data_IF_927644059570
#
_entry.id   IF_927644059570
#
_cell.length_a   1.000
_cell.length_b   1.000
_cell.length_c   1.000
_cell.angle_alpha   90.00
_cell.angle_beta   90.00
_cell.angle_gamma   90.00
#
_symmetry.space_group_name_H-M   'P 1'
#
loop_
_entity.id
_entity.type
_entity.pdbx_description
1 polymer ?
#
# COMPACT_ATOMS: atom_id res chain seq x y z
N UNK A 1 41.32 -31.81 58.52
CA UNK A 1 40.61 -32.83 57.74
C UNK A 1 40.29 -32.23 56.24
N UNK A 2 41.47 -33.38 55.68
CA UNK A 2 40.38 -34.12 54.66
C UNK A 2 39.29 -33.46 53.96
N UNK A 3 39.58 -33.46 52.18
CA UNK A 3 40.01 -34.45 51.46
C UNK A 3 39.81 -33.57 49.43
N UNK A 4 40.52 -34.03 48.92
CA UNK A 4 40.36 -34.37 47.84
C UNK A 4 39.48 -34.29 46.61
N UNK A 5 39.87 -33.55 45.51
CA UNK A 5 40.19 -33.85 44.64
C UNK A 5 38.76 -33.76 42.99
N UNK A 6 39.26 -33.15 42.17
CA UNK A 6 38.76 -33.33 40.73
C UNK A 6 37.94 -34.94 40.56
N UNK A 7 36.71 -34.38 39.24
CA UNK A 7 37.30 -35.48 37.96
C UNK A 7 35.56 -35.19 37.75
N UNK A 8 36.34 -34.85 35.77
CA UNK A 8 34.96 -35.02 34.61
C UNK A 8 34.10 -36.42 34.80
N UNK A 9 33.13 -35.88 34.74
CA UNK A 9 32.72 -36.72 33.87
C UNK A 9 31.58 -36.38 32.56
N UNK A 10 31.72 -36.90 31.22
CA UNK A 10 31.39 -37.08 30.63
C UNK A 10 30.19 -37.76 30.48
N UNK A 11 28.90 -37.87 30.28
CA UNK A 11 27.82 -38.72 29.43
C UNK A 11 26.37 -38.26 28.61
N UNK A 12 26.92 -38.44 27.23
CA UNK A 12 25.98 -38.30 26.38
C UNK A 12 24.37 -39.00 26.49
N UNK A 13 23.30 -38.12 26.06
CA UNK A 13 21.95 -38.67 26.32
C UNK A 13 21.46 -38.04 25.01
N UNK A 14 21.40 -39.31 24.16
CA UNK A 14 20.78 -39.16 22.91
C UNK A 14 19.36 -39.64 22.49
N UNK A 15 18.64 -38.96 21.95
CA UNK A 15 17.20 -39.14 21.19
C UNK A 15 16.11 -38.88 21.83
N UNK A 16 14.86 -38.09 21.35
CA UNK A 16 14.02 -38.64 19.81
C UNK A 16 13.45 -37.37 19.73
N UNK A 17 14.09 -37.45 18.13
CA UNK A 17 12.97 -36.43 16.95
C UNK A 17 11.89 -37.56 16.92
N UNK A 18 10.70 -36.98 17.13
CA UNK A 18 9.44 -37.84 16.41
C UNK A 18 8.83 -36.75 15.32
N UNK A 19 9.22 -37.81 14.02
CA UNK A 19 8.20 -37.37 12.86
C UNK A 19 6.91 -37.62 13.12
N UNK A 20 6.59 -36.19 12.40
CA UNK A 20 5.14 -36.19 11.86
C UNK A 20 5.19 -37.08 10.12
N UNK A 21 4.22 -38.02 10.23
CA UNK A 21 4.24 -38.78 8.95
C UNK A 21 3.54 -38.17 8.52
N UNK A 22 3.85 -37.66 7.38
CA UNK A 22 3.01 -36.82 5.72
C UNK A 22 2.00 -38.21 5.10
N UNK A 23 1.12 -37.99 5.38
CA UNK A 23 0.03 -38.97 4.56
C UNK A 23 -0.44 -38.25 3.12
N UNK A 24 0.35 -38.23 2.26
CA UNK A 24 -0.18 -38.32 1.00
C UNK A 24 -1.96 -38.83 0.73
N UNK A 25 -2.87 -37.82 0.79
CA UNK A 25 -4.45 -38.02 0.46
C UNK A 25 -4.55 -37.32 -0.91
N UNK A 26 -4.51 -38.19 -1.85
CA UNK A 26 -5.23 -37.79 -3.35
C UNK A 26 -6.80 -37.57 -2.83
N UNK A 27 -7.04 -36.05 -3.44
CA UNK A 27 -8.36 -35.99 -3.97
C UNK A 27 -8.37 -34.89 -4.01
N UNK A 28 -8.65 -34.84 -5.63
CA UNK A 28 -9.10 -33.23 -6.21
C UNK A 28 -10.74 -33.75 -6.64
N UNK A 29 -11.36 -33.02 -6.39
CA UNK A 29 -12.42 -32.14 -7.25
C UNK A 29 -12.81 -30.49 -6.60
N UNK A 30 -13.11 -29.69 -7.74
CA UNK A 30 -14.14 -28.34 -6.97
C UNK A 30 -13.54 -27.78 -6.25
N UNK A 31 -12.66 -26.39 -7.49
CA UNK A 31 -12.34 -25.38 -7.10
C UNK A 31 -13.99 -24.85 -7.02
N UNK A 32 -14.67 -24.60 -5.85
CA UNK A 32 -15.90 -23.49 -6.40
C UNK A 32 -15.56 -22.37 -5.92
N UNK A 33 -15.61 -21.69 -7.06
CA UNK A 33 -15.20 -20.41 -6.78
C UNK A 33 -16.46 -19.42 -6.26
N UNK A 34 -16.22 -19.59 -4.64
CA UNK A 34 -16.94 -18.25 -4.14
C UNK A 34 -16.93 -17.24 -4.38
N UNK A 35 -17.89 -16.45 -5.11
CA UNK A 35 -18.01 -15.09 -5.57
C UNK A 35 -18.35 -14.63 -4.40
N UNK A 36 -16.98 -13.36 -4.06
CA UNK A 36 -17.10 -12.25 -3.30
C UNK A 36 -18.00 -11.86 -3.49
N UNK A 37 -19.50 -11.47 -2.44
CA UNK A 37 -20.69 -10.47 -2.33
C UNK A 37 -19.95 -9.12 -1.65
N UNK A 38 -20.17 -8.48 -2.05
CA UNK A 38 -20.33 -7.03 -1.96
C UNK A 38 -21.51 -7.04 -0.88
N UNK A 39 -21.33 -7.48 0.31
CA UNK A 39 -22.07 -7.66 1.45
C UNK A 39 -21.37 -7.93 2.61
N UNK A 40 -20.54 -7.08 3.24
CA UNK A 40 -20.46 -6.37 5.15
C UNK A 40 -19.67 -5.19 5.00
N UNK A 41 -20.29 -4.23 4.60
CA UNK A 41 -20.21 -3.04 5.37
C UNK A 41 -20.75 -3.28 6.82
N UNK A 42 -19.88 -3.61 7.47
CA UNK A 42 -20.50 -3.76 8.72
C UNK A 42 -20.18 -2.72 9.66
N UNK A 43 -21.18 -1.86 10.33
CA UNK A 43 -20.77 -0.99 11.14
C UNK A 43 -20.03 -1.23 12.16
N UNK A 44 -18.56 -1.82 12.97
CA UNK A 44 -17.76 -2.28 13.78
C UNK A 44 -18.30 -1.34 15.09
N UNK A 45 -18.78 -1.84 15.42
CA UNK A 45 -19.28 -1.23 17.06
C UNK A 45 -17.55 -1.18 17.72
N UNK A 46 -17.10 -0.32 18.69
CA UNK A 46 -15.44 -0.33 18.96
C UNK A 46 -15.58 -1.07 19.86
N UNK A 47 -15.27 -2.10 19.01
CA UNK A 47 -13.96 -3.12 20.22
C UNK A 47 -12.55 -2.66 20.55
N UNK A 48 -12.60 -1.34 21.52
CA UNK A 48 -11.04 -1.69 22.51
C UNK A 48 -9.88 -1.57 21.72
N UNK A 49 -9.83 -1.05 20.63
CA UNK A 49 -8.22 -0.32 20.74
C UNK A 49 -7.31 0.71 22.08
N UNK A 50 -7.73 0.44 23.18
CA UNK A 50 -7.35 1.42 24.18
C UNK A 50 -6.07 2.21 23.81
N UNK A 51 -6.51 3.32 23.10
CA UNK A 51 -5.32 3.70 22.76
C UNK A 51 -4.64 5.06 24.02
N UNK A 52 -3.99 4.24 24.76
CA UNK A 52 -3.29 5.03 25.73
C UNK A 52 -2.34 6.38 25.23
N UNK A 53 -2.88 7.49 24.89
CA UNK A 53 -2.08 8.39 24.17
C UNK A 53 -3.07 9.42 23.35
N UNK A 54 -2.51 10.57 23.18
CA UNK A 54 -2.97 11.46 22.36
C UNK A 54 -2.79 10.69 21.00
N UNK A 55 -4.28 11.06 20.33
CA UNK A 55 -4.50 10.68 19.20
C UNK A 55 -4.10 11.48 18.04
N UNK A 56 -3.72 11.46 17.24
CA UNK A 56 -3.59 12.43 15.65
C UNK A 56 -4.55 11.72 14.95
N UNK A 57 -5.34 12.90 14.32
CA UNK A 57 -6.17 12.64 12.55
C UNK A 57 -5.76 13.33 11.63
N UNK A 58 -5.51 12.73 10.40
CA UNK A 58 -5.39 13.60 9.19
C UNK A 58 -7.09 14.00 9.22
N UNK A 59 -7.21 15.27 8.41
CA UNK A 59 -8.54 15.64 7.83
C UNK A 59 -8.13 16.46 6.77
N UNK A 60 -9.16 15.53 6.03
CA UNK A 60 -9.91 16.15 4.49
C UNK A 60 -10.39 17.20 4.04
N UNK A 61 -10.36 17.70 3.22
CA UNK A 61 -10.95 19.07 2.96
C UNK A 61 -12.13 18.52 2.21
N UNK A 62 -13.77 18.42 1.93
CA UNK A 62 -14.33 18.37 0.70
C UNK A 62 -15.21 19.56 0.87
N UNK A 63 -15.98 19.79 -0.77
CA UNK A 63 -16.82 20.55 -0.44
C UNK A 63 -18.01 20.17 -0.12
N UNK A 64 -19.15 18.98 -0.50
CA UNK A 64 -20.18 18.57 0.35
C UNK A 64 -20.31 17.00 0.07
N UNK A 65 -19.26 16.23 -0.73
CA UNK A 65 -19.35 14.63 -0.96
C UNK A 65 -18.53 13.68 0.11
N UNK A 66 -18.30 14.24 0.94
CA UNK A 66 -17.54 13.23 1.86
C UNK A 66 -18.04 11.62 2.15
N UNK A 67 -19.53 11.73 2.32
CA UNK A 67 -19.64 10.56 2.40
C UNK A 67 -19.83 9.72 1.27
N UNK A 68 -20.06 10.52 0.05
CA UNK A 68 -20.18 9.62 -1.01
C UNK A 68 -18.83 9.23 -1.29
N UNK A 69 -17.48 9.93 -0.88
CA UNK A 69 -15.98 9.45 -1.05
C UNK A 69 -15.69 8.56 -0.45
N UNK A 70 -15.94 8.73 0.79
CA UNK A 70 -15.73 7.53 1.53
C UNK A 70 -16.28 6.14 1.52
N UNK A 71 -17.64 5.96 0.87
CA UNK A 71 -18.45 4.44 0.75
C UNK A 71 -17.69 3.97 -0.54
N UNK A 72 -17.22 5.52 -1.49
CA UNK A 72 -16.15 4.71 -2.66
C UNK A 72 -15.28 4.08 -2.73
N UNK A 73 -14.50 5.30 -1.42
CA UNK A 73 -13.15 4.34 -1.49
C UNK A 73 -13.37 2.87 -0.29
N UNK A 74 -14.17 3.16 0.12
CA UNK A 74 -14.78 1.61 0.73
C UNK A 74 -15.32 0.37 -0.40
N UNK A 75 -15.41 0.88 -1.55
CA UNK A 75 -15.48 0.10 -2.57
C UNK A 75 -14.46 -0.56 -3.11
N UNK A 76 -13.34 0.87 -3.44
CA UNK A 76 -12.32 0.03 -4.38
C UNK A 76 -10.97 0.32 -3.70
N UNK A 77 -10.93 0.58 -2.48
CA UNK A 77 -9.70 0.02 -2.04
C UNK A 77 -9.34 -0.66 -0.82
N UNK A 78 -8.43 -1.83 -0.81
CA UNK A 78 -8.65 -2.67 0.21
C UNK A 78 -8.35 -1.74 1.35
N UNK A 79 -9.09 -2.65 2.66
CA UNK A 79 -9.09 -2.86 4.14
C UNK A 79 -9.44 -1.41 3.74
N UNK A 80 -10.51 -0.63 3.35
CA UNK A 80 -11.07 0.27 3.55
C UNK A 80 -12.31 0.32 4.62
N UNK A 81 -12.60 1.37 5.31
CA UNK A 81 -13.21 1.05 6.66
C UNK A 81 -14.38 1.90 6.42
N UNK A 82 -15.78 2.23 6.74
CA UNK A 82 -16.31 3.55 6.72
C UNK A 82 -16.79 3.96 8.80
N UNK A 83 -16.58 4.81 8.58
CA UNK A 83 -16.20 5.35 10.25
C UNK A 83 -18.02 5.56 10.63
N UNK A 84 -17.52 6.41 11.83
CA UNK A 84 -18.76 7.20 11.82
C UNK A 84 -18.81 8.55 11.34
N UNK A 85 -20.42 8.87 10.86
CA UNK A 85 -21.23 9.86 10.14
C UNK A 85 -21.71 11.02 11.08
N UNK A 86 -20.75 11.73 11.33
CA UNK A 86 -21.35 13.35 12.23
C UNK A 86 -22.40 14.17 11.42
N UNK A 87 -23.55 14.40 11.03
CA UNK A 87 -24.45 15.37 10.76
C UNK A 87 -24.93 16.60 11.79
N UNK A 88 -25.32 17.70 10.95
CA UNK A 88 -25.83 18.88 11.39
C UNK A 88 -27.51 18.95 11.89
N UNK A 89 -27.79 19.83 12.38
CA UNK A 89 -29.26 19.37 12.70
C UNK A 89 -30.55 19.24 11.90
N UNK A 90 -29.89 19.60 10.38
CA UNK A 90 -30.75 19.76 9.34
C UNK A 90 -30.40 18.13 8.88
N UNK A 91 -29.49 17.54 9.31
CA UNK A 91 -29.24 16.17 8.83
C UNK A 91 -28.17 15.89 7.71
N UNK A 92 -27.49 17.45 7.19
CA UNK A 92 -26.44 16.95 6.38
C UNK A 92 -25.04 16.53 7.00
N UNK A 93 -24.36 15.69 6.10
CA UNK A 93 -23.67 15.30 6.28
C UNK A 93 -22.12 16.56 6.91
N UNK A 94 -21.77 16.24 8.46
CA UNK A 94 -20.64 17.72 8.41
C UNK A 94 -19.35 16.82 8.51
N UNK A 95 -19.18 15.52 9.11
CA UNK A 95 -18.00 15.05 9.06
C UNK A 95 -17.93 13.36 8.78
N UNK A 96 -17.13 12.70 8.19
CA UNK A 96 -17.18 11.20 7.66
C UNK A 96 -15.81 10.60 8.39
N UNK A 97 -16.23 9.92 9.72
CA UNK A 97 -14.88 9.23 10.28
C UNK A 97 -14.40 7.79 8.66
N UNK A 98 -12.99 7.75 8.93
CA UNK A 98 -12.60 6.41 7.30
C UNK A 98 -11.83 6.36 8.03
N UNK A 99 -11.22 5.08 8.27
CA UNK A 99 -10.08 4.42 8.06
C UNK A 99 -9.21 3.78 6.38
N UNK A 100 -7.65 3.61 6.38
CA UNK A 100 -7.25 3.00 5.35
C UNK A 100 -6.38 1.87 5.85
N UNK A 101 -6.37 0.66 6.18
CA UNK A 101 -5.63 -0.27 6.77
C UNK A 101 -5.73 0.43 8.35
N UNK A 102 -4.40 0.77 9.05
CA UNK A 102 -4.05 1.20 10.10
C UNK A 102 -4.11 2.64 10.10
N UNK A 103 -4.52 3.54 9.14
CA UNK A 103 -4.51 5.05 9.08
C UNK A 103 -6.21 5.67 9.22
N UNK A 104 -5.94 6.37 10.25
CA UNK A 104 -7.36 7.21 10.75
C UNK A 104 -7.56 8.40 9.86
N UNK A 105 -8.50 9.04 9.21
CA UNK A 105 -8.97 10.03 8.37
C UNK A 105 -10.44 10.28 9.14
N UNK A 106 -10.47 12.05 9.18
CA UNK A 106 -11.77 12.64 9.13
C UNK A 106 -11.97 13.06 7.31
N UNK A 107 -13.38 12.82 6.74
CA UNK A 107 -13.37 13.63 5.82
C UNK A 107 -14.64 14.51 5.73
N UNK A 108 -14.22 16.23 5.92
CA UNK A 108 -14.91 17.54 6.22
C UNK A 108 -15.50 18.29 5.53
N UNK A 109 -16.86 18.02 5.31
CA UNK A 109 -17.60 18.77 4.32
C UNK A 109 -17.97 20.06 4.64
N UNK A 110 -16.64 21.16 4.18
CA UNK A 110 -16.43 22.55 4.68
C UNK A 110 -16.83 23.99 3.43
N UNK A 111 -17.41 22.82 2.07
CA UNK A 111 -17.51 24.15 0.85
C UNK A 111 -16.34 24.48 0.15
N UNK A 112 -16.67 25.10 -0.85
CA UNK A 112 -15.00 24.91 -2.16
C UNK A 112 -14.55 25.53 -1.47
N UNK A 113 -14.24 26.12 -0.65
CA UNK A 113 -13.22 27.38 -0.01
C UNK A 113 -11.65 26.51 -0.28
N UNK A 114 -11.23 25.39 0.40
CA UNK A 114 -10.16 24.93 0.45
C UNK A 114 -9.80 23.79 -0.80
N UNK A 115 -9.66 23.88 -1.96
CA UNK A 115 -9.25 22.89 -2.68
C UNK A 115 -8.20 22.14 -2.60
N UNK A 116 -8.34 20.78 -2.61
CA UNK A 116 -6.92 19.96 -2.75
C UNK A 116 -6.04 20.02 -3.57
N UNK A 117 -4.73 19.76 -3.13
CA UNK A 117 -3.42 20.22 -4.12
C UNK A 117 -2.82 18.93 -3.64
N UNK A 118 -1.83 18.80 -4.77
CA UNK A 118 -0.65 18.00 -4.59
C UNK A 118 0.37 18.16 -3.15
N UNK A 119 -0.02 18.81 -2.55
CA UNK A 119 0.88 18.93 -1.20
C UNK A 119 0.96 18.37 -0.05
N UNK A 120 -0.76 17.52 -0.25
CA UNK A 120 -1.19 16.26 0.35
C UNK A 120 -1.35 14.89 -0.25
N UNK A 121 -0.85 13.75 -0.51
CA UNK A 121 -1.45 12.85 -1.48
C UNK A 121 -1.13 11.58 0.02
N UNK A 122 -2.10 10.93 -0.66
CA UNK A 122 -2.20 9.32 -0.10
C UNK A 122 -1.79 8.18 -1.36
N UNK A 123 -0.31 7.68 -0.56
CA UNK A 123 0.50 6.73 -1.47
C UNK A 123 0.16 5.05 -0.85
N UNK A 124 -0.55 4.44 -1.88
CA UNK A 124 -0.94 3.25 -2.26
C UNK A 124 0.25 2.46 -2.30
N UNK A 125 1.13 1.26 -1.74
CA UNK A 125 1.89 0.63 -1.67
C UNK A 125 1.05 -0.58 -2.57
N UNK A 126 1.24 -0.99 -3.84
CA UNK A 126 1.07 -2.19 -4.62
C UNK A 126 1.75 -3.30 -4.68
N UNK A 127 0.95 -4.45 -4.12
CA UNK A 127 1.81 -5.86 -4.22
C UNK A 127 1.87 -6.39 -6.12
N UNK A 128 1.26 -5.63 -6.62
CA UNK A 128 1.57 -6.11 -8.55
C UNK A 128 0.81 -5.59 -9.33
N UNK A 129 1.09 -5.65 -10.45
CA UNK A 129 0.50 -4.78 -11.49
C UNK A 129 -0.91 -4.84 -11.41
N UNK A 130 -1.54 -5.71 -11.28
CA UNK A 130 -3.05 -5.98 -11.42
C UNK A 130 -4.02 -5.47 -10.40
N UNK A 131 -2.84 -4.68 -9.44
CA UNK A 131 -3.70 -3.98 -8.40
C UNK A 131 -3.40 -2.29 -8.65
N UNK A 132 -2.40 -2.10 -9.16
CA UNK A 132 -2.00 -0.59 -9.90
C UNK A 132 -2.62 -0.90 -10.53
N UNK A 133 -3.61 -1.38 -11.96
CA UNK A 133 -4.02 -1.03 -13.08
C UNK A 133 -5.68 -0.96 -12.19
N UNK A 134 -5.95 -1.97 -11.52
CA UNK A 134 -7.55 -1.81 -10.75
C UNK A 134 -7.72 -0.70 -10.19
N UNK A 135 -6.58 -0.11 -9.02
CA UNK A 135 -6.72 1.48 -8.34
C UNK A 135 -6.73 2.39 -9.15
N UNK A 136 -5.75 2.79 -10.00
CA UNK A 136 -5.26 3.63 -11.33
C UNK A 136 -6.67 4.01 -12.05
N UNK A 137 -7.61 2.94 -12.70
CA UNK A 137 -8.74 3.45 -13.26
C UNK A 137 -9.98 3.26 -12.44
N UNK A 138 -9.83 2.52 -11.24
CA UNK A 138 -11.15 3.00 -9.99
C UNK A 138 -10.60 4.71 -10.03
N UNK A 139 -9.93 5.24 -9.37
CA UNK A 139 -9.43 6.00 -9.27
C UNK A 139 -9.33 7.56 -10.15
N UNK A 140 -9.45 7.05 -11.59
CA UNK A 140 -9.60 7.73 -12.45
C UNK A 140 -11.11 7.88 -12.89
N UNK A 141 -12.16 6.75 -12.43
CA UNK A 141 -13.38 6.75 -12.99
C UNK A 141 -14.24 7.76 -12.32
N UNK A 142 -15.43 8.64 -13.37
CA UNK A 142 -16.11 10.12 -13.00
C UNK A 142 -15.11 10.69 -12.78
N UNK A 143 -14.37 11.31 -13.11
CA UNK A 143 -13.86 12.95 -13.02
C UNK A 143 -12.06 12.65 -12.74
N UNK A 144 -11.32 11.64 -12.54
CA UNK A 144 -10.09 11.83 -12.02
C UNK A 144 -9.04 12.42 -12.85
N UNK A 145 -8.19 12.69 -13.04
CA UNK A 145 -7.16 13.39 -13.61
C UNK A 145 -5.85 12.58 -13.56
N UNK A 146 -5.36 11.98 -14.19
CA UNK A 146 -3.69 11.47 -14.39
C UNK A 146 -2.87 12.42 -13.98
N UNK A 147 -2.05 12.07 -13.58
CA UNK A 147 -0.04 12.87 -13.75
C UNK A 147 0.66 11.78 -14.15
N UNK A 148 2.10 12.66 -13.43
CA UNK A 148 3.15 11.07 -14.04
C UNK A 148 3.75 10.86 -12.55
N UNK A 149 4.22 9.78 -12.71
CA UNK A 149 5.07 9.06 -11.96
C UNK A 149 4.29 8.41 -11.03
N UNK A 150 3.58 7.94 -11.33
CA UNK A 150 1.91 6.87 -10.59
C UNK A 150 1.34 8.12 -9.47
N UNK A 151 1.32 9.58 -9.89
CA UNK A 151 0.34 10.31 -9.59
C UNK A 151 -0.89 10.60 -10.00
N UNK A 152 -2.32 10.62 -9.40
CA UNK A 152 -3.05 11.07 -10.02
C UNK A 152 -3.96 12.20 -9.10
N UNK A 153 -5.35 12.56 -9.14
CA UNK A 153 -6.20 13.15 -8.62
C UNK A 153 -7.72 12.21 -8.95
N UNK A 154 -8.15 12.28 -8.16
CA UNK A 154 -9.93 11.80 -8.29
C UNK A 154 -10.70 12.89 -8.21
N UNK A 155 -11.80 12.49 -8.57
CA UNK A 155 -13.30 13.43 -8.63
C UNK A 155 -13.65 14.18 -7.77
N UNK A 156 -12.72 13.68 -6.56
CA UNK A 156 -12.69 14.87 -5.61
C UNK A 156 -11.65 15.78 -5.17
N UNK A 157 -11.08 15.84 -6.35
CA UNK A 157 -9.55 16.34 -6.26
C UNK A 157 -8.25 15.76 -5.21
N UNK A 158 -8.79 14.61 -4.85
CA UNK A 158 -7.71 14.16 -3.42
C UNK A 158 -6.48 13.64 -4.52
N UNK A 159 -5.37 13.92 -4.21
CA UNK A 159 -4.09 13.22 -4.33
C UNK A 159 -3.92 12.10 -4.05
N UNK A 160 -3.32 11.44 -5.28
CA UNK A 160 -3.44 9.49 -5.13
C UNK A 160 -1.94 9.47 -5.86
N UNK A 161 -1.14 8.62 -5.17
CA UNK A 161 0.14 7.67 -5.53
C UNK A 161 -0.28 6.68 -6.08
N UNK A 162 -0.49 6.08 -6.99
CA UNK A 162 -0.77 4.56 -6.81
C UNK A 162 0.87 3.80 -7.13
N UNK A 163 1.66 3.14 -6.61
CA UNK A 163 3.08 3.28 -6.39
C UNK A 163 3.26 1.48 -6.36
N UNK A 164 3.72 0.75 -7.06
CA UNK A 164 4.19 -0.53 -6.64
C UNK A 164 5.28 -1.14 -5.73
N UNK A 165 5.65 -1.58 -5.32
CA UNK A 165 6.88 -1.77 -4.34
C UNK A 165 7.62 -2.07 -4.82
N UNK A 166 7.94 -2.67 -6.09
CA UNK A 166 8.79 -2.79 -7.16
C UNK A 166 9.89 -1.71 -7.65
N UNK A 167 9.19 -0.95 -7.94
CA UNK A 167 9.06 0.75 -8.36
C UNK A 167 10.49 1.00 -6.64
N UNK A 168 9.78 0.72 -5.65
CA UNK A 168 10.55 1.32 -4.77
C UNK A 168 11.78 0.89 -4.66
N UNK A 169 11.70 -0.47 -4.82
CA UNK A 169 12.99 -1.75 -4.53
C UNK A 169 14.40 -1.23 -5.84
N UNK A 170 13.84 -0.74 -6.54
CA UNK A 170 14.10 -0.50 -7.69
C UNK A 170 15.30 1.17 -7.83
N UNK A 171 14.45 1.69 -7.38
CA UNK A 171 14.88 3.58 -7.37
C UNK A 171 15.90 2.70 -5.81
N UNK A 172 15.86 2.50 -4.65
CA UNK A 172 16.64 1.80 -3.57
C UNK A 172 18.11 1.02 -4.31
N UNK A 173 17.85 0.79 -5.33
CA UNK A 173 19.05 -0.35 -5.86
C UNK A 173 20.77 -0.34 -5.75
N UNK A 174 21.17 -0.94 -4.79
CA UNK A 174 22.65 -0.75 -4.56
C UNK A 174 23.53 -0.55 -5.80
N UNK A 175 23.43 -0.82 -6.80
CA UNK A 175 23.76 -0.42 -7.89
C UNK A 175 23.13 0.58 -8.58
N UNK A 176 24.04 2.10 -8.78
CA UNK A 176 23.30 3.46 -9.07
C UNK A 176 22.90 3.36 -10.59
N UNK A 177 23.61 2.56 -11.52
CA UNK A 177 23.10 2.44 -13.46
C UNK A 177 22.11 1.93 -13.58
N UNK A 178 21.33 0.91 -12.09
CA UNK A 178 20.70 0.47 -12.39
C UNK A 178 18.93 1.34 -11.76
N UNK A 179 19.26 1.91 -10.36
CA UNK A 179 18.22 2.39 -9.79
C UNK A 179 18.38 3.97 -11.08
N UNK A 180 19.26 4.33 -11.49
CA UNK A 180 19.26 5.54 -12.61
C UNK A 180 18.57 5.28 -13.48
N UNK A 181 18.71 3.99 -14.22
CA UNK A 181 17.75 3.94 -15.23
C UNK A 181 16.49 3.57 -15.46
N UNK A 182 15.85 2.78 -14.07
CA UNK A 182 14.47 2.71 -13.70
C UNK A 182 13.94 4.23 -12.93
N UNK A 183 14.84 5.09 -12.78
CA UNK A 183 14.19 6.57 -11.77
C UNK A 183 14.19 7.23 -13.62
N UNK A 184 14.77 7.34 -14.69
CA UNK A 184 14.16 7.55 -15.89
C UNK A 184 13.58 6.89 -16.51
N UNK A 185 13.29 5.70 -16.78
CA UNK A 185 11.93 5.34 -16.93
C UNK A 185 10.73 5.67 -16.31
N UNK A 186 10.65 5.58 -14.52
CA UNK A 186 9.50 6.30 -14.06
C UNK A 186 9.16 7.36 -14.67
N UNK A 187 10.14 8.33 -15.14
CA UNK A 187 9.82 10.11 -15.26
C UNK A 187 9.09 9.84 -17.01
N UNK A 188 9.01 8.91 -17.46
CA UNK A 188 8.26 8.87 -18.68
C UNK A 188 6.69 8.52 -18.80
N UNK A 189 6.58 8.11 -17.31
CA UNK A 189 5.66 7.23 -16.99
C UNK A 189 4.03 7.96 -16.46
N UNK A 190 2.65 7.78 -16.84
CA UNK A 190 1.64 8.44 -15.75
C UNK A 190 1.22 7.52 -14.96
N UNK A 191 1.17 6.09 -15.48
CA UNK A 191 0.69 4.98 -14.38
C UNK A 191 1.82 4.40 -14.37
N UNK A 192 2.08 3.49 -13.63
CA UNK A 192 3.52 2.61 -13.44
C UNK A 192 3.09 1.77 -14.31
N UNK A 193 3.68 1.15 -15.26
CA UNK A 193 3.98 -0.56 -15.50
C UNK A 193 4.98 -0.93 -15.12
N UNK A 194 4.98 -2.38 -14.45
CA UNK A 194 6.49 -2.64 -13.60
C UNK A 194 7.39 -3.41 -14.41
N UNK A 195 6.27 -4.04 -15.66
CA UNK A 195 7.57 -4.90 -16.82
C UNK A 195 8.28 -3.99 -17.36
N UNK A 196 7.83 -2.90 -17.67
CA UNK A 196 8.96 -1.89 -18.97
C UNK A 196 9.48 -1.58 -18.03
N UNK A 197 9.25 -0.93 -16.13
CA UNK A 197 10.40 -0.22 -15.74
C UNK A 197 11.47 -1.14 -15.04
N UNK A 198 11.10 -2.32 -15.04
CA UNK A 198 11.90 -3.83 -14.83
C UNK A 198 12.78 -3.61 -16.21
N UNK A 199 12.51 -3.70 -17.17
CA UNK A 199 13.36 -3.81 -18.32
C UNK A 199 14.24 -2.79 -18.46
N UNK A 200 13.97 -1.51 -17.88
CA UNK A 200 14.72 -0.71 -18.04
C UNK A 200 15.79 -0.88 -17.46
N UNK A 201 15.02 -0.92 -16.37
CA UNK A 201 16.30 -1.24 -14.75
C UNK A 201 17.37 -2.50 -15.48
N UNK A 202 16.91 -3.23 -15.90
CA UNK A 202 17.87 -4.80 -16.41
C UNK A 202 18.37 -4.43 -18.03
N UNK A 203 18.15 -3.01 -18.65
CA UNK A 203 18.66 -3.16 -19.78
C UNK A 203 20.11 -2.99 -19.64
N UNK A 204 21.37 -3.43 -20.45
CA UNK A 204 22.46 -3.63 -20.24
C UNK A 204 22.82 -1.81 -20.71
N UNK A 205 23.59 -1.51 -19.43
CA UNK A 205 23.72 0.23 -19.35
C UNK A 205 24.91 -0.04 -20.74
N UNK A 206 24.70 1.13 -21.59
CA UNK A 206 25.87 1.17 -22.94
C UNK A 206 26.95 1.67 -22.20
N UNK A 207 28.06 0.63 -22.56
CA UNK A 207 29.13 1.43 -22.35
C UNK A 207 29.98 1.73 -23.07
N UNK A 208 29.60 2.56 -23.91
CA UNK A 208 29.74 3.95 -24.96
C UNK A 208 29.22 4.95 -24.40
N UNK A 209 30.51 6.53 -24.31
CA UNK A 209 31.26 6.34 -24.53
C UNK A 209 31.94 7.97 -23.73
N UNK A 210 32.92 7.77 -22.68
CA UNK A 210 33.76 8.62 -22.45
C UNK A 210 35.13 8.42 -22.89
N UNK A 211 35.35 8.07 -24.29
CA UNK A 211 36.62 8.09 -24.78
C UNK A 211 37.56 8.92 -23.91
N UNK A 212 38.69 7.91 -23.77
CA UNK A 212 39.86 8.52 -23.34
C UNK A 212 40.86 9.72 -24.30
N UNK A 213 41.29 10.84 -24.20
CA UNK A 213 42.06 11.65 -24.88
C UNK A 213 41.58 12.85 -25.47
N UNK A 214 41.93 13.71 -25.00
CA UNK A 214 42.96 14.79 -25.64
C UNK A 214 43.65 16.03 -24.80
N UNK A 215 44.83 15.86 -23.84
CA UNK A 215 45.28 17.07 -23.60
C UNK A 215 45.96 17.42 -25.10
N UNK A 216 46.12 18.91 -25.12
CA UNK A 216 48.07 19.35 -25.05
C UNK A 216 48.29 19.96 -23.86
#
# INVERSE_FOLDING_TARGET
MRRIVLARRRTLIVRRVSQVRLTVGKHCPSLGVREVRAADCGSARREGLSVSGTAYTTCLWFDSEAEAAARYYCEVLPDAVLGEISRMGDGAVLMVGFRLGTQEFTLLNGGPRFPQTEAASISVSCSGQAEVDRLWDALLADGGVPSQCGWLKDRWGVSWQIVPRELMWMLSDPDPGRAQRAMAAMLTMGKIEIAELQAAADADGDAGALSEGRGP
#
